data_IF_342499864272
#
_entry.id   IF_342499864272
#
_cell.length_a   1.000
_cell.length_b   1.000
_cell.length_c   1.000
_cell.angle_alpha   90.00
_cell.angle_beta   90.00
_cell.angle_gamma   90.00
#
_symmetry.space_group_name_H-M   'P 1'
#
loop_
_entity.id
_entity.type
_entity.pdbx_description
1 polymer ?
#
# COMPACT_ATOMS: atom_id res chain seq x y z
N UNK A 1 -4.84 9.29 4.42
CA UNK A 1 -4.19 10.71 4.08
C UNK A 1 -3.41 11.96 5.40
N UNK A 2 -2.54 11.70 4.83
CA UNK A 2 -1.59 12.90 5.72
C UNK A 2 -1.58 14.74 5.23
N UNK A 3 -1.70 15.76 6.27
CA UNK A 3 -1.45 16.88 5.94
C UNK A 3 0.28 17.00 5.66
N UNK A 4 0.98 17.70 4.73
CA UNK A 4 1.99 17.86 5.12
C UNK A 4 2.11 19.82 4.73
N UNK A 5 3.46 20.16 5.53
CA UNK A 5 3.53 21.73 5.34
C UNK A 5 5.09 21.80 4.58
N UNK A 6 5.13 22.35 3.18
CA UNK A 6 6.54 22.30 2.78
C UNK A 6 7.06 23.02 3.12
N UNK A 7 8.30 22.33 2.80
CA UNK A 7 9.58 23.31 3.76
C UNK A 7 10.50 23.57 2.70
N UNK A 8 11.55 24.84 2.88
CA UNK A 8 11.97 25.72 2.14
C UNK A 8 13.05 24.14 1.29
N UNK A 9 13.11 24.23 0.07
CA UNK A 9 14.34 23.23 -0.37
C UNK A 9 13.49 21.72 -1.17
N UNK A 10 12.01 21.59 -0.50
CA UNK A 10 11.34 20.42 -1.21
C UNK A 10 10.71 20.25 -2.46
N UNK A 11 10.85 18.86 -2.84
CA UNK A 11 10.10 18.75 -4.46
C UNK A 11 9.31 17.37 -4.25
N UNK A 12 8.26 17.81 -4.72
CA UNK A 12 7.73 16.49 -4.49
C UNK A 12 8.10 15.19 -5.14
N UNK A 13 9.06 14.88 -6.16
CA UNK A 13 10.34 13.70 -6.08
C UNK A 13 11.20 13.43 -5.00
N UNK A 14 11.35 14.28 -4.09
CA UNK A 14 11.73 13.47 -2.72
C UNK A 14 11.15 13.32 -1.95
N UNK A 15 9.61 14.30 -1.68
CA UNK A 15 8.39 14.06 -0.71
C UNK A 15 8.16 12.56 -1.49
N UNK A 16 7.71 12.14 -2.38
CA UNK A 16 7.41 11.36 -3.15
C UNK A 16 7.96 10.01 -2.49
N UNK A 17 9.63 9.77 -3.05
CA UNK A 17 10.49 9.70 -2.59
C UNK A 17 10.61 8.89 -0.82
N UNK A 18 10.26 9.79 -0.05
CA UNK A 18 10.22 9.61 1.24
C UNK A 18 9.04 8.86 1.91
N UNK A 19 7.63 9.46 1.31
CA UNK A 19 6.58 9.10 1.97
C UNK A 19 5.83 7.67 1.37
N UNK A 20 6.97 7.42 0.04
CA UNK A 20 6.17 5.78 -0.81
C UNK A 20 7.77 5.17 -1.10
N UNK A 21 8.52 5.69 -0.91
CA UNK A 21 9.89 5.12 -1.36
C UNK A 21 10.16 4.85 -2.77
N UNK A 22 9.73 5.17 -3.66
CA UNK A 22 9.45 5.57 -5.08
C UNK A 22 9.38 7.17 -5.53
N UNK A 23 10.12 7.79 -5.91
CA UNK A 23 10.07 9.10 -6.41
C UNK A 23 8.99 9.07 -7.87
N UNK A 24 9.24 8.17 -8.31
CA UNK A 24 8.44 8.24 -9.66
C UNK A 24 6.97 8.56 -9.13
N UNK A 25 6.76 8.06 -7.92
CA UNK A 25 5.24 8.28 -7.91
C UNK A 25 4.92 9.79 -7.04
N UNK A 26 5.35 10.60 -7.30
CA UNK A 26 5.13 12.17 -7.31
C UNK A 26 3.49 12.58 -8.08
N UNK A 27 3.66 12.18 -9.21
CA UNK A 27 2.27 12.38 -10.01
C UNK A 27 0.71 12.24 -8.57
N UNK A 28 0.82 11.42 -7.97
CA UNK A 28 0.20 10.56 -6.85
C UNK A 28 -0.12 12.43 -6.16
N UNK A 29 0.71 12.97 -5.71
CA UNK A 29 0.76 14.23 -4.71
C UNK A 29 -0.09 15.09 -5.38
N UNK A 30 0.51 15.77 -6.81
CA UNK A 30 0.48 16.29 -7.49
C UNK A 30 -0.72 15.83 -7.83
N UNK A 31 -1.03 14.92 -8.53
CA UNK A 31 -2.98 14.81 -8.62
C UNK A 31 -4.05 15.10 -7.67
N UNK A 32 -3.91 15.09 -6.42
CA UNK A 32 -4.23 15.15 -4.92
C UNK A 32 -4.78 16.52 -4.67
N UNK A 33 -3.50 17.37 -5.00
CA UNK A 33 -3.52 18.62 -4.27
C UNK A 33 -3.91 20.05 -6.14
N UNK A 34 -4.32 18.57 -7.02
CA UNK A 34 -4.60 19.47 -8.32
C UNK A 34 -3.67 20.19 -8.55
N UNK A 35 -2.06 20.24 -8.42
CA UNK A 35 -1.15 21.34 -8.79
C UNK A 35 -1.25 20.68 -10.49
N UNK A 36 -1.24 22.25 -11.20
CA UNK A 36 -1.41 22.38 -12.38
C UNK A 36 0.62 22.30 -12.87
N UNK A 37 1.11 22.49 -11.88
CA UNK A 37 2.74 22.24 -12.50
C UNK A 37 3.47 21.49 -11.26
N UNK A 38 4.01 20.58 -11.43
CA UNK A 38 4.65 19.57 -10.36
C UNK A 38 5.59 20.14 -9.73
N UNK A 39 6.31 21.37 -10.44
CA UNK A 39 7.73 21.55 -10.21
C UNK A 39 7.68 22.42 -9.20
N UNK A 40 6.58 23.53 -9.16
CA UNK A 40 6.16 24.60 -8.50
C UNK A 40 5.21 24.23 -6.97
N UNK A 41 6.56 23.92 -6.14
CA UNK A 41 5.85 23.82 -4.47
C UNK A 41 6.60 25.11 -3.68
N UNK A 42 5.75 25.62 -3.13
CA UNK A 42 6.00 27.18 -2.47
C UNK A 42 6.04 26.54 -0.96
N UNK A 43 7.32 27.18 0.14
CA UNK A 43 7.11 27.03 1.38
C UNK A 43 6.08 27.45 2.04
N UNK A 44 5.56 26.45 3.13
CA UNK A 44 4.54 26.96 3.94
C UNK A 44 2.65 26.43 3.28
N UNK A 45 3.35 25.92 1.98
CA UNK A 45 2.12 25.44 1.41
C UNK A 45 1.70 24.13 2.22
N UNK A 46 0.05 23.61 2.22
CA UNK A 46 -0.35 22.23 2.54
C UNK A 46 -0.37 21.66 1.53
N UNK A 47 0.18 20.51 1.58
CA UNK A 47 -0.12 19.53 0.67
C UNK A 47 -1.07 18.06 1.55
N UNK A 48 -1.91 17.95 0.46
CA UNK A 48 -2.66 16.28 1.42
C UNK A 48 -1.78 15.25 0.31
N UNK A 49 -0.85 14.75 1.49
CA UNK A 49 -0.44 13.58 0.72
C UNK A 49 -1.28 12.46 0.91
N UNK A 50 -1.48 11.57 -0.03
CA UNK A 50 -2.46 10.25 -0.05
C UNK A 50 -1.60 8.84 0.65
N UNK A 51 -1.94 7.94 1.47
CA UNK A 51 -1.32 6.79 1.43
C UNK A 51 -0.99 6.08 0.40
N UNK A 52 -0.12 5.35 0.11
CA UNK A 52 0.49 4.56 -1.01
C UNK A 52 1.61 3.82 0.23
N UNK A 53 1.16 2.00 -0.06
CA UNK A 53 1.99 0.99 0.37
C UNK A 53 3.42 1.27 0.17
N UNK A 54 4.23 1.60 0.81
CA UNK A 54 5.65 2.56 1.14
C UNK A 54 6.47 1.25 -0.10
N UNK A 55 7.10 1.55 -1.03
CA UNK A 55 7.93 0.90 -1.89
C UNK A 55 9.19 0.44 -1.97
N UNK A 56 9.91 -0.51 -1.82
CA UNK A 56 11.14 -1.35 -1.89
C UNK A 56 12.20 -1.48 -3.18
N UNK A 57 12.60 -0.51 -3.82
CA UNK A 57 13.53 -1.40 -5.09
C UNK A 57 14.75 -2.26 -4.35
N UNK A 58 14.82 -3.79 -5.53
CA UNK A 58 15.04 -4.71 -4.70
C UNK A 58 16.42 -4.42 -5.44
N UNK A 59 17.82 -3.91 -5.00
CA UNK A 59 19.00 -3.96 -5.39
C UNK A 59 20.33 -4.77 -5.30
N UNK A 60 19.67 -5.86 -4.44
CA UNK A 60 21.00 -6.84 -4.44
C UNK A 60 20.48 -7.88 -5.11
N UNK A 61 20.79 -8.96 -4.83
CA UNK A 61 20.36 -10.60 -4.75
C UNK A 61 19.33 -11.43 -4.02
N UNK A 62 18.67 -11.90 -4.39
CA UNK A 62 18.10 -12.76 -3.02
C UNK A 62 18.56 -13.37 -2.82
N UNK A 63 18.45 -13.88 -1.60
CA UNK A 63 19.29 -14.07 -0.03
C UNK A 63 18.58 -14.12 1.13
N UNK A 64 19.10 -15.25 1.88
CA UNK A 64 18.12 -15.26 3.46
C UNK A 64 18.83 -14.04 3.96
N UNK A 65 20.06 -13.26 3.79
CA UNK A 65 20.72 -12.02 4.10
C UNK A 65 19.90 -11.27 3.75
N UNK A 66 20.22 -10.64 2.62
CA UNK A 66 18.71 -9.98 1.83
C UNK A 66 17.40 -10.04 2.67
N UNK A 67 16.71 -10.60 2.55
CA UNK A 67 15.63 -10.69 3.07
C UNK A 67 15.38 -10.31 4.63
N UNK A 68 16.65 -10.80 5.56
CA UNK A 68 16.99 -10.17 6.57
C UNK A 68 17.21 -8.78 6.94
N UNK A 69 17.74 -8.01 5.78
CA UNK A 69 17.93 -7.11 6.16
C UNK A 69 17.46 -5.82 5.61
N UNK A 70 16.38 -6.35 4.89
CA UNK A 70 14.98 -5.70 4.70
C UNK A 70 14.30 -5.86 5.34
N UNK A 71 14.04 -6.61 6.17
CA UNK A 71 12.95 -6.73 7.61
C UNK A 71 13.75 -5.94 8.65
N UNK A 72 15.27 -6.07 9.04
CA UNK A 72 15.29 -5.41 9.94
C UNK A 72 15.32 -3.39 9.59
N UNK A 73 15.44 -3.27 8.43
CA UNK A 73 15.59 -2.06 7.85
C UNK A 73 14.05 -1.33 8.05
N UNK A 74 12.46 -2.14 7.67
CA UNK A 74 11.89 -1.59 7.75
C UNK A 74 11.13 -1.64 9.21
N UNK A 75 11.15 -3.20 9.95
CA UNK A 75 10.69 -2.96 10.97
C UNK A 75 11.45 -3.32 12.48
N UNK A 76 12.83 -3.20 12.32
CA UNK A 76 13.94 -3.10 13.27
C UNK A 76 13.97 -4.17 13.56
N UNK A 77 13.79 -5.73 13.46
CA UNK A 77 13.71 -6.89 14.00
C UNK A 77 14.41 -7.63 12.97
N UNK A 78 14.84 -9.01 13.32
CA UNK A 78 14.72 -10.23 12.34
C UNK A 78 13.66 -11.28 13.04
N UNK A 79 12.71 -11.15 13.59
CA UNK A 79 11.43 -11.78 13.26
C UNK A 79 10.95 -12.45 12.45
N UNK A 80 11.07 -13.68 12.05
CA UNK A 80 10.61 -14.70 11.14
C UNK A 80 8.75 -14.60 10.29
N UNK A 81 8.31 -13.78 11.48
CA UNK A 81 6.75 -13.63 11.27
C UNK A 81 6.77 -12.13 10.26
N UNK A 82 7.73 -11.42 11.03
CA UNK A 82 7.83 -10.29 10.44
C UNK A 82 8.18 -9.95 9.19
N UNK A 83 8.94 -10.95 8.79
CA UNK A 83 9.77 -11.22 7.30
C UNK A 83 8.64 -12.08 6.84
N UNK A 84 7.77 -12.56 7.20
CA UNK A 84 6.68 -13.31 6.22
C UNK A 84 5.83 -12.59 6.10
N UNK A 85 5.68 -11.52 6.62
CA UNK A 85 4.11 -10.36 6.40
C UNK A 85 4.56 -10.01 4.84
N UNK A 86 5.44 -9.54 4.87
CA UNK A 86 5.93 -8.61 3.77
C UNK A 86 6.18 -9.92 2.65
N UNK A 87 7.00 -10.96 2.75
CA UNK A 87 6.83 -11.85 1.79
C UNK A 87 6.05 -12.36 1.33
N UNK A 88 4.59 -12.51 1.94
CA UNK A 88 3.63 -12.79 1.47
C UNK A 88 2.66 -12.13 0.77
N UNK A 89 2.37 -10.47 1.13
CA UNK A 89 2.07 -9.34 0.29
C UNK A 89 2.62 -9.60 -1.13
N UNK A 90 3.84 -9.59 -0.92
CA UNK A 90 4.78 -9.66 -2.45
C UNK A 90 4.61 -11.11 -3.34
N UNK A 91 4.05 -11.68 -2.55
CA UNK A 91 3.99 -13.30 -3.07
C UNK A 91 5.18 -13.84 -3.66
N UNK A 92 6.42 -13.47 -2.20
CA UNK A 92 8.01 -14.20 -2.27
C UNK A 92 8.31 -14.96 -1.26
N UNK A 93 7.33 -15.32 -0.42
CA UNK A 93 7.63 -16.16 0.78
C UNK A 93 7.90 -18.11 -0.05
N UNK A 94 7.81 -18.38 -1.27
CA UNK A 94 8.26 -19.52 -2.00
C UNK A 94 8.95 -19.00 -3.08
N UNK A 95 8.85 -18.04 -3.40
CA UNK A 95 9.72 -17.71 -4.36
C UNK A 95 11.05 -16.92 -4.61
N UNK A 96 11.69 -16.78 -5.48
CA UNK A 96 12.88 -15.91 -4.89
C UNK A 96 12.43 -14.52 -5.95
N UNK A 97 13.39 -13.35 -5.18
CA UNK A 97 12.56 -11.99 -5.35
C UNK A 97 13.88 -11.60 -6.62
N UNK A 98 13.16 -11.10 -7.86
CA UNK A 98 14.11 -10.72 -9.01
C UNK A 98 14.72 -9.29 -8.74
N UNK A 99 15.90 -9.27 -9.00
CA UNK A 99 16.52 -8.28 -8.75
C UNK A 99 16.20 -7.11 -9.60
N UNK A 100 15.83 -5.91 -9.16
CA UNK A 100 15.18 -4.65 -9.71
C UNK A 100 13.21 -4.87 -9.75
N UNK A 101 13.05 -5.85 -8.83
CA UNK A 101 11.48 -5.85 -8.64
C UNK A 101 11.23 -4.52 -7.68
N UNK A 102 10.00 -4.22 -7.52
CA UNK A 102 9.92 -3.08 -6.64
C UNK A 102 8.65 -3.82 -5.91
N UNK A 103 9.50 -4.20 -4.18
CA UNK A 103 8.10 -4.95 -3.11
C UNK A 103 7.35 -4.09 -2.52
N UNK A 104 6.38 -4.01 -2.00
CA UNK A 104 5.57 -2.90 -1.03
C UNK A 104 5.39 -3.83 0.48
N UNK A 105 5.76 -2.91 1.03
CA UNK A 105 6.38 -2.71 2.46
C UNK A 105 5.20 -2.39 3.50
N UNK A 106 4.47 -3.06 3.91
CA UNK A 106 3.15 -2.89 4.77
C UNK A 106 3.81 -2.09 6.02
N UNK A 107 2.88 -1.15 6.42
CA UNK A 107 3.13 -0.19 7.62
C UNK A 107 2.41 -1.53 8.72
N UNK A 108 3.30 -1.21 10.19
CA UNK A 108 2.75 -2.43 11.10
C UNK A 108 2.88 -1.09 12.55
N UNK A 109 2.96 0.01 11.90
CA UNK A 109 3.70 0.77 13.33
C UNK A 109 2.69 2.03 13.54
N UNK A 110 2.41 2.44 12.19
CA UNK A 110 1.11 3.61 12.10
C UNK A 110 -0.09 3.74 11.88
N UNK A 111 -0.45 2.32 12.46
CA UNK A 111 -2.03 1.75 11.70
C UNK A 111 -2.99 1.73 13.07
N UNK A 112 -4.52 1.82 11.92
CA UNK A 112 -5.63 1.76 12.20
C UNK A 112 -5.46 0.31 13.22
N UNK A 113 -6.73 0.76 14.07
CA UNK A 113 -7.14 -0.79 14.79
C UNK A 113 -8.71 -0.95 14.49
N UNK A 114 -8.95 -2.42 14.63
CA UNK A 114 -10.11 -3.00 14.65
C UNK A 114 -10.23 -3.91 15.51
N UNK A 115 -11.62 -3.73 16.40
CA UNK A 115 -12.66 -4.51 17.38
C UNK A 115 -13.32 -5.24 16.81
N UNK A 116 -12.91 -6.64 17.04
CA UNK A 116 -13.40 -8.07 16.31
C UNK A 116 -14.73 -7.87 16.75
N UNK A 117 -16.00 -7.79 15.55
CA UNK A 117 -17.31 -8.10 15.93
C UNK A 117 -17.58 -9.69 16.05
N UNK A 118 -18.56 -10.24 16.98
CA UNK A 118 -18.99 -11.39 16.42
C UNK A 118 -19.39 -11.44 14.94
N UNK A 119 -18.86 -13.26 14.46
CA UNK A 119 -18.95 -13.57 13.09
C UNK A 119 -17.98 -13.29 12.28
N UNK A 120 -16.93 -12.29 12.48
CA UNK A 120 -16.10 -12.01 11.75
C UNK A 120 -14.95 -12.88 11.78
N UNK A 121 -13.92 -13.48 10.76
CA UNK A 121 -12.70 -13.80 10.47
C UNK A 121 -11.81 -13.54 9.47
N UNK A 122 -10.64 -13.42 9.95
CA UNK A 122 -9.28 -13.05 9.29
C UNK A 122 -9.92 -12.92 7.87
N UNK A 123 -10.36 -14.30 7.07
CA UNK A 123 -10.45 -14.09 5.80
C UNK A 123 -11.28 -13.00 5.24
N UNK A 124 -12.61 -13.26 5.79
CA UNK A 124 -13.32 -11.97 5.60
C UNK A 124 -12.60 -10.07 6.01
N UNK A 125 -12.35 -10.09 6.83
CA UNK A 125 -11.40 -9.24 7.07
C UNK A 125 -10.84 -8.24 6.56
N UNK A 126 -9.55 -9.76 5.82
CA UNK A 126 -8.46 -9.12 4.83
C UNK A 126 -8.98 -8.84 3.52
N UNK A 127 -10.61 -10.12 2.69
CA UNK A 127 -10.98 -9.33 2.05
C UNK A 127 -11.84 -8.19 1.88
N UNK A 128 -12.24 -7.39 3.14
CA UNK A 128 -13.12 -6.34 3.10
C UNK A 128 -11.69 -4.96 3.53
N UNK A 129 -10.71 -5.46 3.53
CA UNK A 129 -9.37 -4.59 3.97
C UNK A 129 -8.31 -4.43 2.78
N UNK A 130 -7.97 -5.28 2.32
CA UNK A 130 -7.40 -5.30 1.38
C UNK A 130 -8.03 -5.84 -0.18
N UNK A 131 -9.02 -6.24 0.09
CA UNK A 131 -9.61 -6.93 -1.44
C UNK A 131 -9.46 -8.38 -1.87
N UNK A 132 -8.17 -9.00 -0.91
CA UNK A 132 -8.01 -10.48 -1.10
C UNK A 132 -7.71 -10.81 0.59
N UNK A 133 -8.92 -11.82 0.23
CA UNK A 133 -8.75 -12.97 1.75
C UNK A 133 -7.85 -13.74 1.87
N UNK A 134 -6.87 -14.23 0.94
CA UNK A 134 -5.52 -14.82 1.19
C UNK A 134 -3.88 -13.88 1.79
N UNK A 135 -4.86 -12.47 2.35
CA UNK A 135 -4.26 -11.72 3.22
C UNK A 135 -4.47 -12.21 4.90
N UNK A 136 -5.61 -12.99 5.25
CA UNK A 136 -5.73 -13.12 6.28
C UNK A 136 -4.64 -13.57 7.03
N UNK A 137 -3.45 -14.49 6.61
CA UNK A 137 -2.33 -14.82 6.99
C UNK A 137 -1.55 -13.58 7.55
N UNK A 138 -1.55 -12.42 7.01
CA UNK A 138 -0.80 -10.98 6.98
C UNK A 138 -1.85 -10.23 8.20
N UNK A 139 -2.65 -10.64 8.88
CA UNK A 139 -3.52 -9.98 9.93
C UNK A 139 -2.97 -11.28 11.26
N UNK A 140 -3.34 -12.40 11.04
CA UNK A 140 -2.88 -13.23 12.14
C UNK A 140 -1.31 -12.74 12.09
N UNK A 141 -0.42 -13.02 11.46
CA UNK A 141 0.81 -12.77 11.92
C UNK A 141 1.27 -11.23 12.66
N UNK A 142 0.44 -9.99 11.92
CA UNK A 142 0.91 -8.64 12.46
C UNK A 142 0.24 -8.95 14.27
N UNK A 143 -0.59 -9.82 14.32
CA UNK A 143 -1.39 -9.46 15.55
C UNK A 143 -0.69 -10.55 16.58
N UNK A 144 0.28 -11.44 15.97
CA UNK A 144 0.55 -12.30 17.28
C UNK A 144 -0.60 -13.67 16.99
N UNK A 145 -1.36 -13.93 16.33
CA UNK A 145 -2.54 -14.89 16.54
C UNK A 145 -1.75 -16.55 16.59
N UNK A 146 -2.15 -17.40 17.16
CA UNK A 146 -1.33 -18.49 17.02
C UNK A 146 -2.22 -19.28 15.30
N UNK A 147 -1.45 -19.76 14.61
CA UNK A 147 -1.59 -20.34 13.09
C UNK A 147 -2.81 -21.24 13.35
N UNK A 148 -4.03 -20.81 12.16
CA UNK A 148 -5.02 -21.46 12.43
C UNK A 148 -6.43 -20.72 13.46
N UNK A 149 -6.02 -20.12 13.96
CA UNK A 149 -6.77 -19.18 14.94
C UNK A 149 -7.40 -18.19 14.60
N UNK A 150 -9.30 -18.02 14.74
CA UNK A 150 -9.68 -17.14 14.55
C UNK A 150 -9.50 -15.84 15.37
N UNK A 151 -9.96 -14.59 15.67
CA UNK A 151 -9.94 -13.62 16.48
C UNK A 151 -11.11 -13.64 17.27
N UNK A 152 -11.36 -13.62 18.74
CA UNK A 152 -12.70 -13.68 19.36
C UNK A 152 -13.68 -12.16 19.50
N UNK A 153 -14.24 -11.89 19.28
CA UNK A 153 -15.28 -11.21 19.70
C UNK A 153 -14.85 -10.36 20.50
N UNK A 154 -14.68 -8.79 20.58
CA UNK A 154 -13.87 -8.08 21.43
C UNK A 154 -12.51 -7.82 21.39
N UNK A 155 -11.71 -8.45 20.69
CA UNK A 155 -10.00 -8.35 20.23
C UNK A 155 -9.47 -7.28 19.63
N UNK A 156 -8.88 -6.44 20.09
CA UNK A 156 -8.11 -5.37 19.07
C UNK A 156 -7.28 -6.05 18.14
N UNK A 157 -7.54 -5.45 16.96
CA UNK A 157 -6.40 -5.89 16.26
C UNK A 157 -5.73 -4.58 15.85
N UNK A 158 -4.72 -4.36 15.54
CA UNK A 158 -4.22 -4.00 14.13
C UNK A 158 -4.59 -4.29 13.00
N UNK A 159 -4.19 -2.89 11.92
CA UNK A 159 -4.91 -3.07 11.20
C UNK A 159 -3.12 -2.80 9.75
N UNK A 160 -2.71 -3.81 9.73
CA UNK A 160 -1.58 -3.77 8.63
C UNK A 160 -1.97 -2.20 7.31
N UNK A 161 -0.82 -1.76 7.68
CA UNK A 161 -0.87 -0.40 6.34
C UNK A 161 -0.66 -0.91 5.29
N UNK A 162 -1.09 -1.38 4.55
CA UNK A 162 -1.99 -1.60 2.44
C UNK A 162 -2.79 -1.02 2.13
N UNK A 163 -2.60 -1.02 0.88
CA UNK A 163 -4.12 -0.41 -0.27
C UNK A 163 -4.53 -1.48 -0.33
N UNK A 164 -5.73 -1.13 -0.61
CA UNK A 164 -6.65 -2.51 -1.02
C UNK A 164 -6.39 -2.78 -2.56
N UNK A 165 -6.65 -4.00 -2.62
CA UNK A 165 -6.07 -4.03 -4.16
C UNK A 165 -7.31 -5.11 -5.18
N UNK A 166 -7.37 -4.89 -6.04
CA UNK A 166 -8.52 -5.73 -7.40
C UNK A 166 -8.00 -6.16 -8.21
N UNK A 167 -8.01 -7.66 -8.99
CA UNK A 167 -8.00 -8.23 -10.25
C UNK A 167 -9.18 -7.24 -10.88
N UNK A 168 -8.15 -6.98 -12.05
CA UNK A 168 -9.29 -6.90 -13.23
C UNK A 168 -10.05 -7.74 -13.95
N UNK A 169 -11.41 -7.72 -13.99
CA UNK A 169 -12.32 -8.68 -14.61
C UNK A 169 -13.63 -8.40 -15.60
N UNK A 170 -12.98 -7.52 -16.24
CA UNK A 170 -13.70 -6.60 -17.55
C UNK A 170 -14.14 -5.16 -16.98
N UNK A 171 -13.40 -4.94 -16.23
CA UNK A 171 -13.30 -3.72 -15.20
C UNK A 171 -12.83 -2.02 -15.80
N UNK A 172 -13.52 -1.06 -16.06
CA UNK A 172 -12.73 0.39 -16.48
C UNK A 172 -12.25 0.85 -14.73
N UNK A 173 -11.14 2.26 -14.96
CA UNK A 173 -10.65 2.30 -13.89
C UNK A 173 -11.52 3.06 -13.45
N UNK A 174 -12.72 3.75 -14.21
CA UNK A 174 -13.94 4.52 -13.65
C UNK A 174 -14.60 4.00 -12.99
N UNK A 175 -15.16 2.04 -13.50
CA UNK A 175 -16.08 1.63 -12.04
C UNK A 175 -15.00 1.41 -11.31
N UNK A 176 -13.86 0.60 -11.16
CA UNK A 176 -13.50 0.42 -9.96
C UNK A 176 -13.26 1.49 -9.15
N UNK A 177 -12.80 2.74 -9.46
CA UNK A 177 -12.79 3.68 -8.63
C UNK A 177 -14.09 4.10 -8.10
N UNK A 178 -14.83 4.17 -8.62
CA UNK A 178 -16.91 4.22 -8.39
C UNK A 178 -17.41 3.61 -7.01
N UNK A 179 -16.81 1.88 -7.38
CA UNK A 179 -16.80 0.90 -6.38
C UNK A 179 -15.97 1.13 -5.31
N UNK A 180 -15.07 1.65 -5.15
CA UNK A 180 -13.81 1.60 -4.07
C UNK A 180 -14.35 3.01 -3.46
N UNK A 181 -14.36 4.22 -4.11
CA UNK A 181 -14.43 5.49 -3.14
C UNK A 181 -16.00 6.24 -3.76
N UNK A 182 -16.76 5.79 -3.98
CA UNK A 182 -18.07 6.39 -4.20
C UNK A 182 -17.76 7.24 -5.48
N UNK A 183 -18.66 8.29 -5.73
CA UNK A 183 -19.02 9.39 -6.80
C UNK A 183 -18.61 10.95 -6.81
N UNK A 184 -18.00 10.76 -5.22
CA UNK A 184 -17.25 11.90 -5.20
C UNK A 184 -15.60 12.46 -5.04
N UNK A 185 -15.73 13.34 -6.18
CA UNK A 185 -14.26 13.87 -6.58
C UNK A 185 -13.76 12.64 -7.48
N UNK A 186 -14.43 11.74 -8.16
CA UNK A 186 -14.41 10.53 -8.93
C UNK A 186 -12.88 10.72 -9.64
N UNK A 187 -12.70 12.00 -10.70
CA UNK A 187 -12.20 12.32 -11.36
C UNK A 187 -10.19 12.28 -10.66
N UNK A 188 -10.44 13.12 -9.87
CA UNK A 188 -9.14 13.25 -8.74
C UNK A 188 -8.70 11.51 -8.44
N UNK A 189 -9.84 10.75 -7.77
CA UNK A 189 -9.53 9.59 -6.99
C UNK A 189 -8.62 8.60 -8.00
N UNK A 190 -9.46 8.93 -9.61
CA UNK A 190 -9.13 8.10 -11.00
C UNK A 190 -7.94 8.36 -11.08
N UNK A 191 -7.80 9.95 -11.56
CA UNK A 191 -5.77 10.11 -11.66
C UNK A 191 -4.92 9.86 -10.42
N UNK A 192 -5.01 9.93 -9.45
CA UNK A 192 -4.54 9.27 -7.96
C UNK A 192 -4.09 8.10 -8.16
N UNK A 193 -5.27 7.12 -8.10
CA UNK A 193 -5.01 5.38 -8.78
C UNK A 193 -4.29 4.74 -10.37
N UNK A 194 -4.24 6.23 -10.99
CA UNK A 194 -4.12 6.10 -12.49
C UNK A 194 -2.40 6.10 -12.23
N UNK A 195 -2.28 7.08 -11.12
CA UNK A 195 -0.72 7.26 -10.87
C UNK A 195 0.52 6.22 -10.30
N UNK A 196 -0.75 6.23 -8.70
CA UNK A 196 -0.53 5.18 -8.04
C UNK A 196 0.17 3.58 -8.66
N UNK A 197 -0.21 3.06 -9.89
CA UNK A 197 -0.64 2.31 -10.39
C UNK A 197 0.36 2.56 -11.80
N UNK A 198 0.72 3.51 -11.92
CA UNK A 198 1.57 3.84 -13.24
C UNK A 198 0.67 3.59 -14.39
N UNK A 199 -0.13 4.08 -14.71
CA UNK A 199 -0.82 3.84 -15.60
C UNK A 199 -0.77 5.14 -16.70
N UNK A 200 0.04 5.44 -17.30
CA UNK A 200 -0.37 6.10 -18.49
C UNK A 200 -1.71 6.68 -19.34
N UNK A 201 -2.18 5.17 -19.27
CA UNK A 201 -3.66 4.89 -20.50
C UNK A 201 -4.74 4.36 -19.42
N UNK A 202 -5.41 5.66 -19.01
CA UNK A 202 -6.41 4.75 -17.88
C UNK A 202 -7.31 3.72 -18.98
N UNK A 203 -7.47 3.76 -19.99
CA UNK A 203 -8.67 3.10 -20.92
C UNK A 203 -7.43 1.38 -21.37
N UNK A 204 -6.92 1.63 -21.25
CA UNK A 204 -5.55 0.28 -21.03
C UNK A 204 -5.17 -0.69 -20.51
N UNK A 205 -6.20 -1.16 -19.52
CA UNK A 205 -6.27 -2.22 -18.54
C UNK A 205 -6.47 -3.10 -19.41
N UNK A 206 -5.93 -4.58 -18.51
CA UNK A 206 -6.09 -5.95 -18.78
C UNK A 206 -6.37 -6.50 -18.14
N UNK A 207 -6.63 -7.71 -18.41
CA UNK A 207 -7.08 -8.82 -17.51
C UNK A 207 -6.31 -9.52 -16.67
N UNK A 208 -6.61 -9.56 -15.38
CA UNK A 208 -5.65 -10.07 -14.29
C UNK A 208 -4.96 -9.01 -13.75
N UNK A 209 -4.57 -7.57 -14.27
CA UNK A 209 -4.04 -6.92 -13.82
C UNK A 209 -4.39 -6.49 -12.21
N UNK A 210 -3.92 -6.27 -11.33
CA UNK A 210 -3.89 -5.93 -9.85
C UNK A 210 -3.67 -4.30 -10.10
N UNK A 211 -4.41 -3.80 -9.22
CA UNK A 211 -4.67 -2.41 -8.97
C UNK A 211 -4.64 -1.97 -7.59
N UNK A 212 -4.29 -0.96 -7.22
CA UNK A 212 -4.09 -1.06 -5.76
C UNK A 212 -4.53 0.36 -5.88
N UNK A 213 -5.49 0.96 -4.95
CA UNK A 213 -6.29 1.90 -4.26
C UNK A 213 -5.76 2.99 -3.57
N UNK A 214 -5.06 4.07 -3.31
CA UNK A 214 -4.25 5.09 -2.18
C UNK A 214 -5.41 5.20 -1.36
N UNK A 215 -5.20 5.45 -0.17
CA UNK A 215 -6.52 6.26 0.97
C UNK A 215 -5.89 7.30 2.09
#
# INVERSE_FOLDING_TARGET
MKTYQVQPGDTLFALARREYGDSTLYPVIARQNHLANPDLIVSGQQLLIPYVTYRHLVTAADSTATRKEITQHYYGTDDTNVQLIWEIVNGVAQREIQQGSWLHIPDLSNVGHHTVVDGESLAGLAARWYGDDHLAIVIGLANNLPANTEPSPGQVLIVPGLNRRRHIAGDTLVSLCREEYGDADLDTRMSVVAAANHISEPAALFSNQVIYFPS
#
